data_IF_347683095677
#
_entry.id   IF_347683095677
#
_cell.length_a   1.000
_cell.length_b   1.000
_cell.length_c   1.000
_cell.angle_alpha   90.00
_cell.angle_beta   90.00
_cell.angle_gamma   90.00
#
_symmetry.space_group_name_H-M   'P 1'
#
loop_
_entity.id
_entity.type
_entity.pdbx_description
1 polymer ?
#
# COMPACT_ATOMS: atom_id res chain seq x y z
N UNK A 1 -43.38 -32.74 9.01
CA UNK A 1 -42.06 -32.70 9.39
C UNK A 1 -41.29 -31.35 8.81
N UNK A 2 -40.99 -30.26 9.52
CA UNK A 2 -40.69 -29.03 8.79
C UNK A 2 -39.77 -28.57 9.24
N UNK A 3 -38.44 -28.59 8.66
CA UNK A 3 -36.97 -28.04 9.50
C UNK A 3 -37.14 -26.26 9.77
N UNK A 4 -37.18 -26.21 10.66
CA UNK A 4 -37.22 -24.51 11.08
C UNK A 4 -34.98 -24.45 10.39
N UNK A 5 -35.55 -23.35 9.33
CA UNK A 5 -34.21 -22.96 9.23
C UNK A 5 -34.14 -21.72 10.36
N UNK A 6 -33.03 -21.79 11.14
CA UNK A 6 -32.85 -20.49 12.06
C UNK A 6 -32.18 -19.47 11.33
N UNK A 7 -32.10 -18.24 11.38
CA UNK A 7 -31.47 -17.03 11.23
C UNK A 7 -30.21 -16.76 11.41
N UNK A 8 -29.28 -17.38 11.68
CA UNK A 8 -27.86 -16.48 12.57
C UNK A 8 -27.58 -15.31 12.29
N UNK A 9 -27.60 -14.87 13.34
CA UNK A 9 -26.94 -13.28 13.14
C UNK A 9 -25.50 -12.72 13.03
N UNK A 10 -25.81 -12.58 11.26
CA UNK A 10 -24.03 -12.31 11.13
C UNK A 10 -23.94 -11.18 11.88
N UNK A 11 -23.85 -10.52 12.48
CA UNK A 11 -23.37 -9.11 12.80
C UNK A 11 -22.52 -9.40 13.97
N UNK A 12 -22.22 -10.35 14.87
CA UNK A 12 -21.11 -10.21 15.91
C UNK A 12 -19.97 -10.26 15.18
N UNK A 13 -19.49 -11.06 13.91
CA UNK A 13 -18.33 -11.13 13.84
C UNK A 13 -17.77 -9.94 13.51
N UNK A 14 -18.25 -9.06 12.85
CA UNK A 14 -17.56 -7.58 12.35
C UNK A 14 -17.34 -6.49 13.72
N UNK A 15 -17.81 -6.38 14.47
CA UNK A 15 -17.70 -5.79 15.63
C UNK A 15 -16.35 -6.20 16.36
N UNK A 16 -15.66 -7.34 16.45
CA UNK A 16 -15.35 -8.20 16.65
C UNK A 16 -14.17 -8.00 15.91
N UNK A 17 -13.97 -8.20 14.48
CA UNK A 17 -12.99 -7.69 13.66
C UNK A 17 -12.55 -6.46 13.60
N UNK A 18 -13.36 -5.29 13.99
CA UNK A 18 -12.83 -4.20 14.31
C UNK A 18 -12.47 -3.86 15.28
N UNK A 19 -12.87 -4.55 16.74
CA UNK A 19 -12.22 -4.13 17.66
C UNK A 19 -10.80 -4.63 17.93
N UNK A 20 -10.56 -6.64 17.54
CA UNK A 20 -9.33 -6.83 17.28
C UNK A 20 -8.30 -5.72 16.29
N UNK A 21 -8.76 -5.39 15.03
CA UNK A 21 -8.18 -4.39 14.45
C UNK A 21 -7.97 -3.60 14.89
N UNK A 22 -8.39 -2.80 16.09
CA UNK A 22 -8.16 -1.57 16.94
C UNK A 22 -6.93 -2.26 17.91
N UNK A 23 -7.41 -3.07 18.65
CA UNK A 23 -6.11 -3.38 19.53
C UNK A 23 -4.74 -4.00 18.87
N UNK A 24 -4.98 -4.64 17.66
CA UNK A 24 -3.39 -4.60 16.93
C UNK A 24 -2.98 -3.52 16.62
N UNK A 25 -3.15 -2.68 16.49
CA UNK A 25 -2.41 -0.73 16.62
C UNK A 25 -2.12 -0.76 17.81
N UNK A 26 -2.49 -1.12 19.12
CA UNK A 26 -1.64 -1.30 20.44
C UNK A 26 -0.34 -2.44 20.44
N UNK A 27 -0.48 -3.35 19.64
CA UNK A 27 0.98 -4.50 20.01
C UNK A 27 1.95 -3.47 19.35
N UNK A 28 2.92 -4.27 20.12
CA UNK A 28 4.50 -3.93 20.09
C UNK A 28 4.80 -4.32 18.32
N UNK A 29 5.62 -3.23 17.70
CA UNK A 29 5.40 -3.23 16.41
C UNK A 29 6.91 -4.29 16.20
N UNK A 30 6.33 -5.26 15.58
CA UNK A 30 7.58 -6.23 14.57
C UNK A 30 8.60 -5.13 14.08
N UNK A 31 9.96 -5.92 14.49
CA UNK A 31 11.17 -5.06 14.35
C UNK A 31 11.37 -6.09 12.93
N UNK A 32 10.95 -7.14 12.58
CA UNK A 32 11.81 -8.03 11.62
C UNK A 32 10.67 -8.67 10.72
N UNK A 33 10.80 -9.09 9.59
CA UNK A 33 9.75 -10.30 8.78
C UNK A 33 11.03 -11.75 9.04
N UNK A 34 10.20 -12.88 9.86
CA UNK A 34 11.19 -13.93 9.79
C UNK A 34 11.21 -14.44 8.42
N UNK A 35 10.37 -14.26 7.42
CA UNK A 35 10.63 -15.34 6.44
C UNK A 35 10.42 -14.14 5.44
N UNK A 36 11.32 -13.84 4.31
CA UNK A 36 11.19 -12.92 3.15
C UNK A 36 11.15 -13.79 1.13
N UNK A 37 9.44 -13.61 1.33
CA UNK A 37 9.28 -14.26 0.16
C UNK A 37 9.95 -13.76 -0.91
N UNK A 38 10.68 -14.28 -1.68
CA UNK A 38 10.82 -13.78 -3.00
C UNK A 38 9.96 -13.34 -3.68
N UNK A 39 10.14 -11.90 -4.27
CA UNK A 39 9.05 -11.34 -5.05
C UNK A 39 9.09 -11.80 -6.87
N UNK A 40 7.25 -12.38 -6.72
CA UNK A 40 7.20 -13.02 -7.75
C UNK A 40 6.43 -12.03 -8.63
N UNK A 41 7.02 -10.83 -8.34
CA UNK A 41 6.16 -9.54 -9.27
C UNK A 41 7.46 -8.51 -9.68
N UNK A 42 7.14 -8.79 -11.18
CA UNK A 42 8.18 -8.04 -12.09
C UNK A 42 7.22 -6.60 -12.29
N UNK A 43 7.74 -5.45 -11.69
CA UNK A 43 7.63 -3.95 -11.84
C UNK A 43 7.45 -3.59 -13.16
N UNK A 44 7.31 -2.54 -13.61
CA UNK A 44 7.90 -2.76 -15.26
C UNK A 44 8.61 -0.93 -15.32
N UNK A 45 9.78 -1.23 -15.15
CA UNK A 45 11.06 -0.41 -15.21
C UNK A 45 10.86 0.73 -16.08
N UNK A 46 9.97 1.07 -17.28
CA UNK A 46 9.71 2.41 -18.03
C UNK A 46 8.49 3.12 -17.16
N UNK A 47 8.11 2.27 -16.25
CA UNK A 47 6.84 3.29 -15.34
C UNK A 47 7.40 3.68 -14.35
N UNK A 48 8.33 2.72 -13.45
CA UNK A 48 9.46 3.31 -12.29
C UNK A 48 10.61 4.52 -13.01
N UNK A 49 10.98 4.43 -13.90
CA UNK A 49 11.62 6.00 -14.81
C UNK A 49 10.72 6.91 -14.54
N UNK A 50 8.74 6.85 -15.23
CA UNK A 50 7.89 8.11 -15.52
C UNK A 50 7.76 8.32 -13.84
N UNK A 51 7.84 7.67 -12.66
CA UNK A 51 7.39 7.91 -11.37
C UNK A 51 8.74 8.51 -10.71
N UNK A 52 9.92 8.27 -10.97
CA UNK A 52 11.09 9.42 -10.47
C UNK A 52 11.08 10.30 -11.31
N UNK A 53 10.75 10.91 -12.61
CA UNK A 53 10.56 11.57 -13.11
C UNK A 53 9.32 12.71 -12.87
N UNK A 54 8.59 11.90 -11.62
CA UNK A 54 7.65 13.01 -11.22
C UNK A 54 6.14 12.81 -12.32
N UNK A 55 6.36 11.60 -12.83
CA UNK A 55 4.89 11.49 -13.92
C UNK A 55 4.01 10.06 -13.41
N UNK A 56 2.98 10.74 -12.79
CA UNK A 56 1.96 9.77 -12.06
C UNK A 56 1.07 8.68 -12.69
N UNK A 57 1.84 7.78 -13.82
CA UNK A 57 0.71 7.30 -14.85
C UNK A 57 0.33 6.03 -13.57
N UNK A 58 -1.04 6.42 -13.36
CA UNK A 58 -2.73 5.38 -12.92
C UNK A 58 -2.95 4.73 -13.42
N UNK A 59 -3.39 4.56 -14.07
CA UNK A 59 -4.98 3.63 -14.40
C UNK A 59 -5.24 4.00 -15.52
N UNK A 60 -4.32 4.42 -16.62
CA UNK A 60 -4.75 5.10 -17.56
C UNK A 60 -4.75 6.59 -17.69
N UNK A 61 -4.57 7.42 -16.29
CA UNK A 61 -4.17 8.92 -16.27
C UNK A 61 -2.77 8.81 -15.51
N UNK A 62 -2.37 9.98 -16.69
CA UNK A 62 -1.69 11.13 -16.36
C UNK A 62 -1.55 11.93 -15.82
N UNK A 63 -0.70 12.39 -14.49
CA UNK A 63 -0.34 13.62 -13.85
C UNK A 63 1.03 14.07 -13.68
N UNK A 64 1.16 14.92 -14.35
CA UNK A 64 2.41 15.61 -14.09
C UNK A 64 2.88 15.94 -12.66
N UNK A 65 3.39 15.76 -11.87
CA UNK A 65 3.24 16.31 -10.25
C UNK A 65 5.20 15.91 -9.74
N UNK A 66 6.17 16.56 -10.22
CA UNK A 66 7.54 16.72 -9.84
C UNK A 66 7.98 16.67 -8.35
N UNK A 67 8.39 15.99 -7.70
CA UNK A 67 8.69 15.73 -6.53
C UNK A 67 7.75 15.99 -5.59
N UNK A 68 6.14 15.67 -5.99
CA UNK A 68 4.88 15.54 -4.84
C UNK A 68 4.70 13.99 -4.82
N UNK A 69 3.86 13.85 -3.89
CA UNK A 69 3.28 12.14 -3.46
C UNK A 69 1.83 12.14 -4.26
N UNK A 70 1.93 10.99 -4.61
CA UNK A 70 0.46 9.83 -5.32
C UNK A 70 -1.00 10.73 -4.84
N UNK A 71 -1.28 11.17 -3.33
CA UNK A 71 -1.90 11.91 -2.40
C UNK A 71 -2.23 13.44 -2.93
N UNK A 72 -0.50 14.17 -2.68
CA UNK A 72 -0.79 15.31 -3.10
C UNK A 72 -1.73 16.24 -4.41
N UNK A 73 -1.85 15.68 -5.03
CA UNK A 73 -2.77 15.99 -6.37
C UNK A 73 -4.16 15.13 -6.30
N UNK A 74 -5.20 16.44 -6.90
CA UNK A 74 -6.27 15.66 -7.25
C UNK A 74 -6.52 14.23 -7.87
N UNK A 75 -7.32 13.55 -7.51
CA UNK A 75 -7.23 11.75 -7.95
C UNK A 75 -8.44 12.29 -9.36
N UNK A 76 -7.87 12.40 -10.69
CA UNK A 76 -8.95 12.16 -11.68
C UNK A 76 -10.17 11.66 -11.21
N UNK A 77 -10.38 10.53 -10.85
CA UNK A 77 -11.03 9.59 -10.75
C UNK A 77 -10.84 8.68 -9.28
N UNK A 78 -12.15 7.37 -9.52
CA UNK A 78 -11.73 6.37 -8.13
C UNK A 78 -10.97 5.59 -8.49
N UNK A 79 -10.72 5.32 -10.06
CA UNK A 79 -9.61 4.14 -10.47
C UNK A 79 -8.07 4.39 -10.05
N UNK A 80 -8.35 6.09 -10.57
CA UNK A 80 -6.52 6.45 -9.71
C UNK A 80 -6.51 6.47 -8.93
N UNK A 81 -7.50 6.82 -8.00
CA UNK A 81 -7.13 6.65 -6.18
C UNK A 81 -7.09 5.34 -5.91
N UNK A 82 -7.87 4.25 -6.22
CA UNK A 82 -7.83 2.80 -6.10
C UNK A 82 -6.43 2.00 -6.34
N UNK A 83 -6.03 2.74 -7.68
CA UNK A 83 -4.57 2.27 -8.54
C UNK A 83 -3.37 2.46 -7.00
N UNK A 84 -3.39 4.07 -6.59
CA UNK A 84 -2.97 4.64 -6.31
C UNK A 84 -2.39 3.79 -4.41
N UNK A 85 -3.55 4.01 -3.69
CA UNK A 85 -3.55 3.23 -2.63
C UNK A 85 -3.54 1.51 -2.58
N UNK A 86 -3.27 1.31 -3.82
CA UNK A 86 -2.91 -0.40 -4.03
C UNK A 86 -1.54 -0.16 -4.02
N UNK A 87 -0.90 0.24 -4.14
CA UNK A 87 0.91 0.51 -3.98
C UNK A 87 1.20 -0.03 -5.09
N UNK A 88 0.61 -0.78 -6.39
CA UNK A 88 1.50 -1.51 -7.48
C UNK A 88 2.97 -0.67 -7.77
N UNK A 89 3.00 0.53 -7.65
CA UNK A 89 4.03 1.71 -7.83
C UNK A 89 5.03 0.77 -7.38
N UNK A 90 5.07 0.54 -6.05
CA UNK A 90 6.33 -0.17 -5.32
C UNK A 90 6.95 -1.58 -6.72
N UNK A 91 6.57 -2.29 -7.17
CA UNK A 91 6.92 -3.19 -7.89
C UNK A 91 7.53 -2.04 -9.19
N UNK A 92 6.76 -1.43 -9.36
CA UNK A 92 7.61 -0.47 -10.94
C UNK A 92 9.05 0.54 -10.19
N UNK A 93 8.97 1.33 -9.15
CA UNK A 93 10.24 1.45 -8.25
C UNK A 93 11.13 0.50 -8.16
N UNK A 94 10.74 -0.45 -7.50
CA UNK A 94 11.64 -1.95 -7.24
C UNK A 94 12.41 -2.69 -8.36
N UNK A 95 11.90 -2.55 -9.75
CA UNK A 95 12.65 -2.73 -10.89
C UNK A 95 13.19 -2.22 -11.35
N UNK A 96 13.62 -0.94 -10.86
CA UNK A 96 14.87 -0.01 -11.09
C UNK A 96 16.31 -0.33 -10.53
N UNK A 97 16.05 -0.93 -9.30
CA UNK A 97 17.16 -1.11 -8.67
C UNK A 97 17.73 -0.14 -8.09
N UNK A 98 17.81 1.65 -8.16
CA UNK A 98 18.37 2.31 -8.22
C UNK A 98 18.49 3.03 -6.75
N UNK A 99 19.47 3.69 -5.97
CA UNK A 99 19.41 4.57 -4.98
C UNK A 99 17.86 5.54 -5.06
N UNK A 100 17.69 6.63 -6.00
CA UNK A 100 16.38 7.26 -5.93
C UNK A 100 15.33 6.88 -5.97
N UNK A 101 15.34 5.77 -6.95
CA UNK A 101 13.61 5.08 -6.89
C UNK A 101 13.60 3.99 -5.32
N UNK A 102 14.14 3.47 -4.47
CA UNK A 102 14.41 3.46 -2.99
C UNK A 102 14.16 4.82 -2.57
N UNK A 103 14.60 5.57 -2.51
CA UNK A 103 14.30 6.74 -1.60
C UNK A 103 12.96 7.24 -2.51
N UNK A 104 12.25 7.45 -3.14
CA UNK A 104 11.10 7.65 -3.48
C UNK A 104 10.12 7.14 -3.06
N UNK A 105 10.15 5.34 -3.14
CA UNK A 105 9.49 4.60 -2.18
C UNK A 105 9.36 4.62 -1.22
N UNK A 106 10.42 4.64 -0.50
CA UNK A 106 10.21 4.63 1.10
C UNK A 106 9.66 6.39 1.32
N UNK A 107 10.00 6.72 0.71
CA UNK A 107 9.24 8.62 1.32
C UNK A 107 7.84 8.23 1.02
N UNK A 108 7.06 8.11 -0.11
CA UNK A 108 5.85 7.54 -0.77
C UNK A 108 5.30 6.33 0.77
N UNK A 109 6.07 5.67 0.60
CA UNK A 109 5.03 4.91 1.93
C UNK A 109 5.08 5.35 3.14
N UNK A 110 6.14 6.01 3.75
CA UNK A 110 6.17 7.20 5.05
C UNK A 110 5.14 8.31 4.88
N UNK A 111 4.82 8.86 3.63
CA UNK A 111 4.03 9.45 3.52
C UNK A 111 2.19 9.16 3.89
N UNK A 112 2.04 8.23 2.96
CA UNK A 112 0.77 7.01 3.37
C UNK A 112 0.18 6.43 4.63
N UNK A 113 1.68 6.59 5.40
CA UNK A 113 1.31 5.97 6.56
C UNK A 113 0.76 7.11 7.96
N UNK A 114 1.71 8.32 7.70
CA UNK A 114 1.52 9.52 8.02
C UNK A 114 0.02 10.45 7.96
N UNK A 115 -0.65 9.66 6.78
CA UNK A 115 -1.88 10.21 6.03
C UNK A 115 -3.21 9.26 6.71
N UNK A 116 -2.86 8.20 6.49
CA UNK A 116 -3.86 6.93 6.18
C UNK A 116 -3.34 6.22 7.41
N UNK A 117 -2.56 6.06 8.24
CA UNK A 117 -2.19 5.09 9.06
C UNK A 117 -3.08 4.60 10.48
N UNK A 118 -3.52 5.96 10.57
CA UNK A 118 -4.99 5.40 11.32
C UNK A 118 -5.98 4.84 11.02
N UNK A 119 -6.22 4.47 9.68
CA UNK A 119 -7.57 3.40 9.87
C UNK A 119 -8.21 4.09 9.67
N UNK A 120 -8.47 5.23 8.71
CA UNK A 120 -9.48 6.38 7.63
C UNK A 120 -8.72 6.41 6.66
N UNK A 121 -9.95 6.52 5.43
CA UNK A 121 -9.65 7.06 4.51
C UNK A 121 -10.00 6.12 3.21
N UNK A 122 -9.48 6.22 2.07
CA UNK A 122 -9.71 5.72 0.53
C UNK A 122 -8.64 4.49 0.35
N UNK A 123 -7.62 4.28 1.30
CA UNK A 123 -7.10 3.22 1.96
C UNK A 123 -7.33 1.99 2.24
N UNK A 124 -8.41 1.89 3.01
CA UNK A 124 -8.71 0.71 3.95
C UNK A 124 -9.94 -0.10 3.48
N UNK A 125 -10.04 -0.06 2.23
CA UNK A 125 -10.87 -1.54 1.81
C UNK A 125 -10.10 -2.20 1.87
N UNK A 126 -10.75 -3.38 1.88
CA UNK A 126 -10.23 -4.90 2.20
C UNK A 126 -8.93 -5.11 1.11
N UNK A 127 -9.45 -4.94 -0.06
CA UNK A 127 -9.13 -5.29 -1.49
C UNK A 127 -7.61 -4.40 -1.41
N UNK A 128 -7.74 -2.94 -1.03
CA UNK A 128 -6.73 -2.04 -0.92
C UNK A 128 -5.74 -2.48 -0.07
N UNK A 129 -6.49 -2.92 1.11
CA UNK A 129 -5.38 -3.16 2.25
C UNK A 129 -4.43 -4.48 2.43
N UNK A 130 -4.94 -5.51 1.76
CA UNK A 130 -4.76 -7.30 1.35
C UNK A 130 -3.42 -6.74 -0.21
N UNK A 131 -4.06 -6.06 -1.10
CA UNK A 131 -2.94 -6.16 -2.29
C UNK A 131 -1.61 -4.78 -1.83
N UNK A 132 -2.05 -3.58 -0.74
CA UNK A 132 -0.96 -2.81 -0.20
C UNK A 132 -0.06 -3.64 0.67
N UNK A 133 -0.30 -4.76 1.70
CA UNK A 133 -0.02 -5.62 2.51
C UNK A 133 1.08 -6.42 1.89
N UNK A 134 0.65 -7.18 0.62
CA UNK A 134 1.41 -8.34 -0.12
C UNK A 134 2.80 -7.97 -0.38
N UNK A 135 2.15 -6.40 -1.04
CA UNK A 135 3.60 -5.72 -1.75
C UNK A 135 4.21 -4.81 -0.49
N UNK A 136 4.24 -4.37 0.89
CA UNK A 136 4.92 -3.90 1.49
C UNK A 136 6.09 -4.91 2.16
N UNK A 137 5.12 -6.49 2.31
CA UNK A 137 6.06 -7.59 2.70
C UNK A 137 7.06 -8.36 1.28
N UNK A 138 7.05 -8.10 0.25
CA UNK A 138 7.66 -8.31 -0.56
C UNK A 138 8.59 -7.43 -0.95
N UNK A 139 8.62 -6.16 -0.61
CA UNK A 139 9.46 -4.91 -0.78
C UNK A 139 9.95 -4.71 0.66
N UNK A 140 9.64 -5.56 1.64
CA UNK A 140 10.01 -5.04 2.85
C UNK A 140 12.24 -5.06 3.02
N UNK A 141 12.50 -5.43 2.13
CA UNK A 141 14.26 -5.38 1.95
C UNK A 141 14.29 -3.60 1.61
N UNK A 142 13.65 -3.44 0.46
CA UNK A 142 13.98 -2.54 -0.08
C UNK A 142 13.72 -1.00 1.06
N UNK A 143 11.95 -1.55 1.66
CA UNK A 143 11.59 -0.45 2.73
C UNK A 143 12.07 -0.11 4.06
N UNK A 144 13.23 -1.53 4.40
CA UNK A 144 14.10 -1.24 5.74
C UNK A 144 15.32 -0.93 5.81
N UNK A 145 15.49 -0.73 4.18
CA UNK A 145 17.43 -0.39 4.19
C UNK A 145 17.82 0.85 4.80
N UNK A 146 18.22 0.70 5.64
CA UNK A 146 18.72 2.31 6.18
C UNK A 146 19.21 3.63 5.18
N UNK A 147 18.01 4.12 5.22
CA UNK A 147 18.73 5.59 4.41
C UNK A 147 19.88 5.96 4.98
N UNK A 148 20.78 5.32 4.45
CA UNK A 148 22.43 6.32 4.60
C UNK A 148 21.88 7.86 4.81
N UNK A 149 22.53 8.88 6.41
CA UNK A 149 22.67 9.57 6.19
C UNK A 149 23.63 10.21 5.40
N UNK A 150 23.07 11.19 4.52
CA UNK A 150 24.48 11.69 3.49
C UNK A 150 24.34 12.64 4.28
#
# INVERSE_FOLDING_TARGET
MAEGQLPAGHWMPRLLNRFHARLAGLAQPVTALVVQPEPKSLGDVARGRQLLAGNLLFAGHLVEAPGRMPWDVPAPDRAFEDAVQGCVWLDDLASLGTAPARALAQGWVQGWIARYGRGKGPGWTPEATGRRLIRWVHHAPMLMRAQGRA
#
